data_IF_247120923040
#
_entry.id   IF_247120923040
#
_cell.length_a   1.000
_cell.length_b   1.000
_cell.length_c   1.000
_cell.angle_alpha   90.00
_cell.angle_beta   90.00
_cell.angle_gamma   90.00
#
_symmetry.space_group_name_H-M   'P 1'
#
loop_
_entity.id
_entity.type
_entity.pdbx_description
1 polymer ?
#
# COMPACT_ATOMS: atom_id res chain seq x y z
N UNK A 1 32.51 8.28 -68.66
CA UNK A 1 32.40 8.86 -67.96
C UNK A 1 33.71 10.03 -67.57
N UNK A 2 33.22 11.08 -67.96
CA UNK A 2 34.79 11.98 -67.56
C UNK A 2 35.03 11.98 -65.83
N UNK A 3 36.23 11.77 -65.20
CA UNK A 3 37.23 11.94 -64.20
C UNK A 3 36.18 13.56 -63.47
N UNK A 4 35.78 14.21 -64.15
CA UNK A 4 35.28 15.43 -63.62
C UNK A 4 33.81 14.83 -62.77
N UNK A 5 33.18 14.14 -63.50
CA UNK A 5 31.43 13.74 -63.31
C UNK A 5 32.08 12.29 -61.97
N UNK A 6 32.99 12.05 -61.62
CA UNK A 6 33.04 11.11 -60.89
C UNK A 6 33.40 11.79 -59.75
N UNK A 7 34.21 12.81 -59.37
CA UNK A 7 34.37 13.88 -58.77
C UNK A 7 33.55 14.60 -58.13
N UNK A 8 32.26 14.89 -59.03
CA UNK A 8 31.04 15.94 -58.64
C UNK A 8 30.60 14.62 -58.05
N UNK A 9 30.04 13.67 -58.29
CA UNK A 9 28.99 12.40 -57.84
C UNK A 9 29.37 12.43 -56.38
N UNK A 10 30.56 11.62 -56.29
CA UNK A 10 31.43 11.58 -55.23
C UNK A 10 31.17 12.60 -54.03
N UNK A 11 31.24 14.37 -53.98
CA UNK A 11 31.38 15.38 -53.50
C UNK A 11 29.65 15.31 -53.36
N UNK A 12 28.91 15.10 -54.28
CA UNK A 12 27.15 15.38 -53.54
C UNK A 12 26.82 14.58 -52.94
N UNK A 13 26.96 13.13 -52.90
CA UNK A 13 26.96 11.71 -52.56
C UNK A 13 27.02 12.15 -50.66
N UNK A 14 28.61 12.86 -50.52
CA UNK A 14 28.93 13.22 -49.30
C UNK A 14 28.25 14.17 -48.89
N UNK A 15 27.90 15.67 -49.81
CA UNK A 15 27.02 16.13 -49.31
C UNK A 15 25.76 16.18 -48.73
N UNK A 16 24.90 15.03 -49.32
CA UNK A 16 24.08 14.83 -48.91
C UNK A 16 23.65 13.78 -47.80
N UNK A 17 24.87 13.12 -48.00
CA UNK A 17 24.87 12.09 -46.59
C UNK A 17 25.52 13.06 -45.14
N UNK A 18 25.99 14.33 -45.15
CA UNK A 18 26.05 15.45 -43.76
C UNK A 18 24.84 15.50 -43.71
N UNK A 19 24.11 16.27 -44.80
CA UNK A 19 22.89 16.74 -43.84
C UNK A 19 21.60 15.49 -43.93
N UNK A 20 21.96 14.16 -43.82
CA UNK A 20 20.99 13.05 -43.21
C UNK A 20 21.04 13.15 -41.69
N UNK A 21 23.18 13.59 -41.33
CA UNK A 21 23.60 13.37 -39.98
C UNK A 21 22.81 14.42 -39.47
N UNK A 22 23.25 15.73 -39.93
CA UNK A 22 22.15 17.24 -39.32
C UNK A 22 20.64 17.36 -39.03
N UNK A 23 19.80 16.41 -39.74
CA UNK A 23 18.58 16.79 -39.54
C UNK A 23 17.88 15.82 -38.46
N UNK A 24 18.54 14.88 -37.26
CA UNK A 24 17.86 14.36 -36.52
C UNK A 24 18.27 14.43 -34.98
N UNK A 25 18.78 15.60 -34.81
CA UNK A 25 19.45 16.61 -33.18
C UNK A 25 17.81 17.48 -33.27
N UNK A 26 16.45 17.75 -33.62
CA UNK A 26 15.72 17.93 -32.68
C UNK A 26 16.51 17.80 -31.35
N UNK A 27 16.55 19.40 -30.68
CA UNK A 27 16.56 19.43 -29.69
C UNK A 27 15.61 18.81 -28.39
N UNK A 28 15.90 17.62 -27.77
CA UNK A 28 14.85 17.19 -27.04
C UNK A 28 14.37 18.19 -25.81
N UNK A 29 13.33 18.99 -25.49
CA UNK A 29 13.09 19.59 -24.42
C UNK A 29 13.91 18.99 -23.25
N UNK A 30 14.56 19.91 -22.88
CA UNK A 30 15.43 19.45 -21.33
C UNK A 30 14.69 18.58 -20.55
N UNK A 31 14.15 17.80 -20.28
CA UNK A 31 13.59 16.69 -19.43
C UNK A 31 14.05 17.10 -17.92
N UNK A 32 13.88 17.77 -17.27
CA UNK A 32 14.31 18.14 -16.05
C UNK A 32 13.63 17.45 -14.65
N UNK A 33 14.11 16.50 -13.96
CA UNK A 33 13.80 16.04 -12.62
C UNK A 33 13.77 16.94 -11.33
N UNK A 34 12.59 16.53 -10.84
CA UNK A 34 12.62 17.72 -9.71
C UNK A 34 11.80 16.70 -8.64
N UNK A 35 11.55 17.03 -7.45
CA UNK A 35 11.11 16.58 -6.78
C UNK A 35 9.71 16.34 -6.63
N UNK A 36 8.83 17.12 -7.41
CA UNK A 36 7.71 17.49 -7.80
C UNK A 36 7.07 16.24 -8.97
N UNK A 37 8.45 15.98 -9.70
CA UNK A 37 8.49 14.94 -10.92
C UNK A 37 7.45 13.73 -10.43
N UNK A 38 6.59 13.34 -11.22
CA UNK A 38 5.69 12.24 -11.00
C UNK A 38 6.73 10.91 -11.63
N UNK A 39 6.45 9.94 -10.59
CA UNK A 39 7.40 8.78 -10.97
C UNK A 39 6.99 8.67 -12.13
N UNK A 40 5.71 8.33 -12.17
CA UNK A 40 5.30 7.60 -13.97
C UNK A 40 5.78 8.44 -15.02
N UNK A 41 5.61 9.92 -15.17
CA UNK A 41 6.06 10.96 -15.92
C UNK A 41 7.63 10.14 -16.30
N UNK A 42 8.31 10.00 -15.52
CA UNK A 42 9.98 9.21 -15.62
C UNK A 42 9.61 8.39 -15.95
N UNK A 43 9.33 6.98 -15.34
CA UNK A 43 9.41 5.76 -15.95
C UNK A 43 8.45 5.44 -17.16
N UNK A 44 7.70 6.05 -17.81
CA UNK A 44 6.90 6.06 -19.39
C UNK A 44 8.29 6.62 -20.26
N UNK A 45 9.09 8.18 -19.69
CA UNK A 45 9.66 8.68 -20.76
C UNK A 45 10.71 7.69 -20.91
N UNK A 46 11.14 6.53 -19.93
CA UNK A 46 12.00 5.42 -19.66
C UNK A 46 11.36 4.16 -20.61
N UNK A 47 10.61 4.61 -21.35
CA UNK A 47 9.72 3.12 -21.70
C UNK A 47 8.67 2.50 -21.64
N UNK A 48 8.63 2.89 -20.03
CA UNK A 48 7.52 1.74 -19.40
C UNK A 48 6.09 2.19 -19.63
N UNK A 49 4.80 0.97 -19.82
CA UNK A 49 3.49 0.99 -19.90
C UNK A 49 3.24 1.32 -18.55
N UNK A 50 2.29 2.25 -18.30
CA UNK A 50 1.77 2.46 -16.90
C UNK A 50 0.55 1.65 -17.09
N UNK A 51 -0.08 0.60 -16.37
CA UNK A 51 -0.92 -0.03 -16.31
C UNK A 51 -1.95 -0.11 -15.84
N UNK A 52 -1.75 1.60 -14.81
CA UNK A 52 -2.90 1.83 -14.12
C UNK A 52 -3.62 3.22 -14.91
N UNK A 53 -3.69 3.23 -15.90
CA UNK A 53 -4.14 4.79 -16.91
C UNK A 53 -5.79 4.72 -16.78
N UNK A 54 -6.70 5.97 -16.20
CA UNK A 54 -7.71 6.22 -16.08
C UNK A 54 -7.93 5.89 -17.72
N UNK A 55 -9.63 4.83 -17.98
CA UNK A 55 -10.03 5.04 -18.74
C UNK A 55 -10.71 6.27 -19.61
N UNK A 56 -10.27 6.55 -20.59
CA UNK A 56 -10.11 8.10 -21.32
C UNK A 56 -12.36 7.82 -21.45
N UNK A 57 -12.97 6.90 -21.60
CA UNK A 57 -14.05 6.51 -21.96
C UNK A 57 -15.11 6.18 -21.05
N UNK A 58 -14.42 6.17 -19.60
CA UNK A 58 -15.52 6.12 -18.95
C UNK A 58 -15.64 7.76 -18.05
N UNK A 59 -16.62 7.67 -17.62
CA UNK A 59 -16.90 8.98 -16.78
C UNK A 59 -16.30 8.54 -15.25
N UNK A 60 -15.84 9.61 -14.56
CA UNK A 60 -15.41 9.67 -12.97
C UNK A 60 -14.82 11.07 -12.76
N UNK A 61 -14.77 10.75 -11.60
CA UNK A 61 -14.39 12.30 -10.77
C UNK A 61 -13.89 11.80 -9.57
N UNK A 62 -12.80 12.33 -9.56
CA UNK A 62 -11.60 12.10 -8.05
C UNK A 62 -12.53 12.51 -6.38
N UNK A 63 -13.19 13.80 -6.61
CA UNK A 63 -13.95 13.86 -5.38
C UNK A 63 -14.76 13.25 -5.10
N UNK A 64 -15.34 12.66 -6.19
CA UNK A 64 -16.65 11.00 -5.83
C UNK A 64 -15.56 10.26 -5.32
N UNK A 65 -14.50 9.64 -6.23
CA UNK A 65 -13.91 8.59 -5.70
C UNK A 65 -13.11 8.85 -4.28
N UNK A 66 -12.86 10.43 -3.68
CA UNK A 66 -12.38 10.04 -2.83
C UNK A 66 -13.33 9.80 -0.93
N UNK A 67 -14.85 10.14 -1.30
CA UNK A 67 -16.16 10.08 -0.92
C UNK A 67 -16.70 8.55 -0.75
N UNK A 68 -15.97 7.86 -2.04
CA UNK A 68 -16.61 6.51 -1.54
C UNK A 68 -15.56 5.63 -0.67
N UNK A 69 -14.15 6.23 -1.12
CA UNK A 69 -13.23 5.74 -0.05
C UNK A 69 -12.67 5.90 1.08
N UNK A 70 -13.57 7.63 1.63
CA UNK A 70 -13.72 7.48 2.85
C UNK A 70 -14.55 6.85 3.59
N UNK A 71 -15.67 7.16 3.33
CA UNK A 71 -16.77 7.19 4.20
C UNK A 71 -17.74 5.90 2.86
N UNK A 72 -17.54 5.57 1.95
CA UNK A 72 -18.25 4.15 1.22
C UNK A 72 -19.85 5.01 0.48
N UNK A 73 -19.78 6.33 0.50
CA UNK A 73 -20.78 6.54 -0.38
C UNK A 73 -20.86 8.10 -1.25
N UNK A 74 -21.28 8.45 -2.33
CA UNK A 74 -21.46 9.76 -2.68
C UNK A 74 -22.60 9.86 -2.89
N UNK A 75 -22.42 10.84 -4.06
CA UNK A 75 -24.29 11.49 -5.26
C UNK A 75 -23.43 10.96 -6.54
N UNK A 76 -24.58 10.29 -7.03
CA UNK A 76 -24.18 9.63 -8.59
C UNK A 76 -23.94 10.92 -9.40
N UNK A 77 -23.78 11.05 -10.52
CA UNK A 77 -23.93 12.11 -12.10
C UNK A 77 -24.87 12.72 -12.14
N UNK A 78 -26.28 11.69 -11.48
CA UNK A 78 -27.36 12.90 -11.47
C UNK A 78 -28.02 13.90 -10.28
N UNK A 79 -26.73 13.46 -9.39
CA UNK A 79 -27.01 14.09 -7.95
C UNK A 79 -27.59 13.48 -7.04
N UNK A 80 -27.90 11.76 -7.14
CA UNK A 80 -28.65 11.37 -6.04
C UNK A 80 -27.87 10.24 -5.48
N UNK A 81 -27.72 10.06 -3.91
CA UNK A 81 -27.31 9.80 -3.34
C UNK A 81 -27.07 8.43 -3.39
N UNK A 82 -25.92 7.99 -3.53
CA UNK A 82 -25.77 6.10 -3.23
C UNK A 82 -25.85 5.42 -2.61
N UNK A 83 -26.09 4.01 -2.61
CA UNK A 83 -25.82 2.82 -1.39
C UNK A 83 -24.64 3.14 -1.25
N UNK A 84 -24.29 2.76 0.49
CA UNK A 84 -23.51 2.61 0.94
C UNK A 84 -22.55 1.37 0.19
N UNK A 85 -20.69 1.24 -0.12
CA UNK A 85 -20.42 0.20 -0.69
C UNK A 85 -20.01 -0.67 0.50
N UNK A 86 -20.13 -0.66 1.82
CA UNK A 86 -19.92 -1.56 2.50
C UNK A 86 -21.17 -1.31 3.94
N UNK A 87 -21.48 -2.13 4.93
CA UNK A 87 -22.32 -1.89 5.66
C UNK A 87 -21.41 -1.25 6.92
N UNK A 88 -19.71 -1.59 6.70
CA UNK A 88 -19.26 -1.25 7.95
C UNK A 88 -18.02 -1.03 8.13
N UNK A 89 -17.59 -1.41 6.47
CA UNK A 89 -15.62 -1.72 6.31
C UNK A 89 -15.30 -0.72 5.04
N UNK A 90 -15.59 0.54 5.11
CA UNK A 90 -14.89 1.17 4.37
C UNK A 90 -13.67 1.15 3.87
N UNK A 91 -13.07 1.73 3.02
CA UNK A 91 -11.57 1.58 2.39
C UNK A 91 -10.48 1.99 3.37
N UNK A 92 -11.14 3.11 3.79
CA UNK A 92 -10.15 3.43 5.04
C UNK A 92 -9.90 3.21 6.46
N UNK A 93 -10.95 1.85 6.72
CA UNK A 93 -10.87 0.89 7.34
C UNK A 93 -9.54 0.13 7.78
N UNK A 94 -8.99 -0.76 6.60
CA UNK A 94 -7.82 -1.34 6.43
C UNK A 94 -6.92 -0.54 5.70
N UNK A 95 -6.85 0.82 4.87
CA UNK A 95 -5.70 0.78 4.56
C UNK A 95 -5.39 2.93 5.12
N UNK A 96 -4.18 3.33 5.15
CA UNK A 96 -4.23 4.59 4.94
C UNK A 96 -4.24 5.47 3.61
N UNK A 97 -4.69 6.75 3.85
CA UNK A 97 -4.23 7.58 2.50
C UNK A 97 -2.92 8.11 2.54
N UNK A 98 -2.27 8.45 3.96
CA UNK A 98 -0.63 8.71 3.99
C UNK A 98 0.56 8.01 3.56
N UNK A 99 1.27 8.45 3.63
CA UNK A 99 2.64 7.62 3.37
C UNK A 99 2.84 7.11 5.08
N UNK A 100 3.14 5.57 5.16
CA UNK A 100 3.37 5.19 6.35
C UNK A 100 4.97 4.53 6.72
N UNK A 101 5.27 4.81 5.40
CA UNK A 101 7.18 4.35 6.08
C UNK A 101 8.02 5.84 5.86
N UNK A 102 9.10 5.94 7.20
CA UNK A 102 9.67 7.23 6.38
C UNK A 102 10.69 6.58 5.45
N UNK A 103 10.48 5.49 4.30
CA UNK A 103 11.12 5.61 3.06
C UNK A 103 10.36 4.68 2.50
N UNK A 104 9.85 5.00 1.47
CA UNK A 104 8.91 4.20 0.71
C UNK A 104 9.20 2.77 0.12
N UNK A 105 10.82 2.29 -0.12
CA UNK A 105 11.33 1.50 -0.39
C UNK A 105 11.31 0.53 0.69
N UNK A 106 11.19 0.49 1.96
CA UNK A 106 11.25 -0.34 3.00
C UNK A 106 10.15 -0.76 3.26
N UNK A 107 10.18 -2.14 3.78
CA UNK A 107 8.81 -2.61 4.95
C UNK A 107 8.97 -3.41 5.80
N UNK A 108 9.63 -2.26 6.40
CA UNK A 108 10.07 -2.84 8.35
C UNK A 108 9.12 -2.52 8.97
N UNK A 109 8.22 -3.28 9.89
CA UNK A 109 6.99 -2.86 10.64
C UNK A 109 7.64 -2.46 11.41
N UNK A 110 8.50 -2.20 11.99
CA UNK A 110 8.41 -1.44 13.36
C UNK A 110 9.01 0.15 13.07
N UNK A 111 9.80 0.34 12.04
CA UNK A 111 9.80 1.64 11.57
C UNK A 111 8.86 2.24 11.13
N UNK A 112 7.94 1.86 10.51
CA UNK A 112 6.31 1.74 10.17
C UNK A 112 5.64 2.79 10.95
N UNK A 113 5.83 1.26 12.46
CA UNK A 113 5.05 1.95 13.71
C UNK A 113 5.48 3.40 14.49
N UNK A 114 6.50 3.39 14.56
CA UNK A 114 7.19 4.43 14.85
C UNK A 114 6.72 6.07 14.03
N UNK A 115 7.15 5.72 12.93
CA UNK A 115 6.33 6.58 11.47
C UNK A 115 5.15 7.00 12.19
N UNK A 116 4.40 6.46 11.92
CA UNK A 116 2.97 6.39 12.46
C UNK A 116 2.30 7.20 13.36
N UNK A 117 3.12 6.60 14.29
CA UNK A 117 2.66 7.02 15.69
C UNK A 117 3.40 8.84 15.66
N UNK A 118 4.73 8.85 15.03
CA UNK A 118 5.02 10.31 14.76
C UNK A 118 4.34 11.59 14.10
N UNK A 119 4.00 10.64 12.87
CA UNK A 119 2.80 11.43 12.35
C UNK A 119 1.03 11.40 12.61
N UNK A 120 0.60 10.54 13.29
CA UNK A 120 -0.63 10.75 14.08
C UNK A 120 -1.56 9.74 13.16
N UNK A 121 -0.81 8.78 12.52
CA UNK A 121 -1.71 7.81 11.29
C UNK A 121 -1.93 6.52 12.10
N UNK A 122 -3.08 6.30 11.67
CA UNK A 122 -3.62 4.31 12.03
C UNK A 122 -2.49 3.37 11.62
N UNK A 123 -2.20 1.93 12.53
CA UNK A 123 -1.44 1.32 12.16
C UNK A 123 -2.41 0.22 11.53
N UNK A 124 -2.58 -0.02 10.30
CA UNK A 124 -3.49 -0.55 9.52
C UNK A 124 -3.04 -1.51 8.61
N UNK A 125 -3.76 -2.85 8.38
CA UNK A 125 -3.59 -4.39 8.22
C UNK A 125 -3.26 -4.11 6.29
N UNK A 126 -4.39 -3.45 5.60
CA UNK A 126 -4.30 -3.15 3.97
C UNK A 126 -2.50 -1.86 4.21
N UNK A 127 -2.19 -2.62 2.60
CA UNK A 127 -1.30 -1.22 2.21
C UNK A 127 -1.23 -0.10 1.63
N UNK A 128 -1.01 1.10 2.12
CA UNK A 128 -1.24 2.46 2.02
C UNK A 128 -1.46 2.36 0.44
N UNK A 129 -2.80 3.83 0.56
CA UNK A 129 -3.27 4.20 -0.88
C UNK A 129 -2.27 5.10 -1.41
N UNK A 130 -1.28 5.90 -0.71
CA UNK A 130 -0.24 6.82 -1.66
C UNK A 130 0.61 5.54 -2.24
N UNK A 131 1.20 5.99 -3.81
CA UNK A 131 1.77 5.28 -4.51
C UNK A 131 1.50 4.13 -5.07
N UNK A 132 -0.39 3.87 -4.56
CA UNK A 132 -0.63 2.59 -4.95
C UNK A 132 -0.85 2.49 -6.61
N UNK A 133 -0.73 3.80 -7.51
CA UNK A 133 -0.99 3.50 -8.65
C UNK A 133 0.53 3.80 -9.33
N UNK A 134 1.36 3.07 -8.35
CA UNK A 134 2.59 3.00 -9.08
C UNK A 134 2.91 1.59 -9.18
N UNK A 135 2.05 0.74 -8.30
CA UNK A 135 1.94 -0.46 -8.41
C UNK A 135 1.73 -1.49 -9.43
N UNK A 136 2.43 -2.37 -9.84
CA UNK A 136 1.87 -3.17 -11.00
C UNK A 136 1.24 -4.47 -10.48
N UNK A 137 1.07 -5.15 -9.45
CA UNK A 137 0.65 -6.06 -8.86
C UNK A 137 -0.43 -5.83 -7.42
N UNK A 138 -1.40 -6.56 -6.97
CA UNK A 138 -1.57 -6.84 -6.19
C UNK A 138 -2.43 -8.21 -5.41
N UNK A 139 -2.91 -7.95 -4.28
CA UNK A 139 -3.07 -9.21 -3.60
C UNK A 139 -1.91 -10.05 -4.08
N UNK A 140 -0.65 -9.99 -3.47
CA UNK A 140 0.45 -10.66 -3.95
C UNK A 140 0.73 -11.79 -2.83
N UNK A 141 2.04 -12.76 -3.28
CA UNK A 141 2.31 -13.80 -2.35
C UNK A 141 1.29 -14.55 -1.83
N UNK A 142 0.96 -14.87 -0.53
CA UNK A 142 -0.03 -16.26 -0.40
C UNK A 142 -1.41 -15.65 -0.40
N UNK A 143 -1.62 -14.27 -1.14
CA UNK A 143 -3.33 -13.24 -1.48
C UNK A 143 -3.55 -14.68 -2.66
N UNK A 144 -2.71 -15.38 -3.57
CA UNK A 144 -2.84 -16.04 -4.91
C UNK A 144 -3.01 -17.53 -4.70
N UNK A 145 -2.67 -17.74 -3.07
CA UNK A 145 -2.65 -19.27 -2.79
C UNK A 145 -3.75 -20.09 -2.36
N UNK A 146 -3.75 -19.06 -0.82
CA UNK A 146 -3.93 -19.35 0.26
C UNK A 146 -6.01 -19.58 0.58
N UNK A 147 -6.36 -18.58 -0.27
CA UNK A 147 -8.09 -18.09 0.02
C UNK A 147 -8.88 -19.88 -0.83
N UNK A 148 -10.28 -20.24 -0.27
CA UNK A 148 -10.99 -21.15 -0.49
C UNK A 148 -11.57 -20.09 -2.03
N UNK A 149 -11.93 -21.72 -2.80
CA UNK A 149 -12.12 -21.31 -4.72
C UNK A 149 -12.72 -20.18 -4.92
N UNK A 150 -13.91 -20.33 -4.17
CA UNK A 150 -14.73 -18.87 -4.23
C UNK A 150 -14.69 -17.17 -4.55
N UNK A 151 -13.69 -17.10 -3.39
CA UNK A 151 -13.24 -15.93 -2.61
C UNK A 151 -11.54 -15.70 -3.68
N UNK A 152 -10.66 -16.69 -3.80
CA UNK A 152 -9.75 -16.75 -4.73
C UNK A 152 -9.93 -16.61 -5.83
N UNK A 153 -10.68 -16.57 -6.92
CA UNK A 153 -10.89 -16.57 -8.06
C UNK A 153 -11.02 -14.92 -8.58
N UNK A 154 -11.95 -13.96 -7.18
CA UNK A 154 -12.01 -12.64 -7.30
C UNK A 154 -10.18 -11.91 -7.09
N UNK A 155 -9.74 -12.37 -6.54
CA UNK A 155 -8.45 -11.95 -5.96
C UNK A 155 -7.29 -12.25 -6.99
N UNK A 156 -7.25 -13.29 -7.33
CA UNK A 156 -6.61 -13.77 -8.64
C UNK A 156 -6.66 -12.85 -9.99
N UNK A 157 -8.34 -12.48 -10.51
CA UNK A 157 -8.24 -11.56 -11.24
C UNK A 157 -7.64 -10.46 -11.50
N UNK A 158 -7.78 -9.88 -9.53
CA UNK A 158 -7.26 -8.54 -9.52
C UNK A 158 -5.84 -8.52 -9.56
N UNK A 159 -5.11 -9.62 -9.37
CA UNK A 159 -3.75 -9.35 -9.11
C UNK A 159 -3.07 -8.40 -10.18
N UNK A 160 -3.12 -8.33 -11.24
CA UNK A 160 -2.10 -7.51 -12.34
C UNK A 160 -3.43 -6.55 -13.16
N UNK A 161 -4.93 -5.77 -12.01
CA UNK A 161 -5.96 -5.28 -12.58
C UNK A 161 -6.32 -4.61 -11.94
N UNK A 162 -5.87 -3.10 -11.42
CA UNK A 162 -6.22 -2.27 -10.14
C UNK A 162 -7.86 -2.46 -10.13
N UNK A 163 -8.80 -2.49 -11.50
CA UNK A 163 -10.13 -2.20 -11.25
C UNK A 163 -10.90 -3.47 -10.77
N UNK A 164 -10.20 -4.39 -11.06
CA UNK A 164 -10.83 -5.94 -10.52
C UNK A 164 -10.23 -5.97 -8.99
N UNK A 165 -8.77 -5.63 -8.72
CA UNK A 165 -8.36 -5.20 -7.59
C UNK A 165 -9.22 -4.44 -6.34
N UNK A 166 -9.94 -3.28 -6.61
CA UNK A 166 -10.77 -2.67 -6.24
C UNK A 166 -12.09 -3.52 -6.03
N UNK A 167 -12.69 -4.00 -6.83
CA UNK A 167 -13.89 -4.57 -6.88
C UNK A 167 -14.32 -5.80 -5.89
N UNK A 168 -12.96 -6.75 -5.93
CA UNK A 168 -12.73 -8.06 -5.48
C UNK A 168 -12.14 -7.17 -3.63
N UNK A 169 -11.80 -6.39 -3.38
CA UNK A 169 -11.30 -5.97 -2.03
C UNK A 169 -12.56 -5.12 -1.51
N UNK A 170 -13.48 -4.79 -2.53
CA UNK A 170 -15.13 -4.39 -1.78
C UNK A 170 -15.83 -5.54 -1.37
N UNK A 171 -15.85 -6.46 -2.40
CA UNK A 171 -16.89 -7.58 -1.99
C UNK A 171 -16.21 -8.66 -1.35
N UNK A 172 -15.24 -8.63 -1.23
CA UNK A 172 -14.26 -10.11 -1.10
C UNK A 172 -14.15 -9.27 0.65
N UNK A 173 -13.31 -8.20 1.17
CA UNK A 173 -12.79 -8.10 2.32
C UNK A 173 -13.83 -6.86 2.89
N UNK A 174 -14.32 -5.79 2.57
CA UNK A 174 -15.24 -4.92 2.66
C UNK A 174 -16.65 -6.26 3.02
N UNK A 175 -16.99 -6.32 2.30
CA UNK A 175 -18.39 -7.70 2.48
C UNK A 175 -18.91 -6.54 1.46
N UNK A 176 -19.19 -5.90 0.44
CA UNK A 176 -19.43 -5.02 -0.27
C UNK A 176 -20.70 -5.43 -1.24
N UNK A 177 -21.35 -4.21 -1.72
CA UNK A 177 -21.85 -4.57 -2.79
C UNK A 177 -20.95 -4.53 -3.96
N UNK A 178 -21.35 -4.68 -5.30
CA UNK A 178 -20.81 -4.48 -6.62
C UNK A 178 -20.81 -3.27 -6.68
N UNK A 179 -19.48 -2.55 -7.07
CA UNK A 179 -19.38 -1.05 -7.27
C UNK A 179 -19.97 -1.03 -8.98
N UNK A 180 -20.28 0.61 -9.24
CA UNK A 180 -20.60 0.17 -10.69
C UNK A 180 -19.21 0.64 -11.51
N UNK A 181 -19.24 0.62 -13.06
CA UNK A 181 -17.92 1.08 -13.32
C UNK A 181 -17.09 2.31 -12.90
N UNK A 182 -18.14 3.41 -13.08
CA UNK A 182 -18.01 4.75 -12.62
C UNK A 182 -17.46 4.84 -11.29
N UNK A 183 -17.94 4.24 -10.31
CA UNK A 183 -17.22 4.19 -8.91
C UNK A 183 -16.23 3.86 -9.35
N UNK A 184 -15.93 2.56 -9.55
CA UNK A 184 -14.20 1.71 -9.93
C UNK A 184 -13.32 2.65 -10.18
N UNK A 185 -13.42 3.84 -11.45
CA UNK A 185 -12.93 4.68 -12.28
C UNK A 185 -12.76 6.05 -11.30
N UNK A 186 -13.70 6.02 -10.76
CA UNK A 186 -13.73 7.59 -9.65
C UNK A 186 -12.67 7.22 -8.89
N UNK A 187 -12.73 6.30 -7.94
CA UNK A 187 -11.99 5.39 -6.73
C UNK A 187 -10.55 5.92 -7.30
N UNK A 188 -10.30 4.99 -8.74
CA UNK A 188 -9.12 5.03 -9.50
C UNK A 188 -8.44 6.70 -9.37
N UNK A 189 -9.19 7.51 -10.48
CA UNK A 189 -8.84 8.86 -9.94
C UNK A 189 -8.45 9.24 -8.96
N UNK A 190 -8.91 9.38 -7.88
CA UNK A 190 -8.38 9.50 -6.58
C UNK A 190 -7.15 8.78 -6.24
N UNK A 191 -6.95 7.64 -6.09
CA UNK A 191 -5.98 6.62 -6.25
C UNK A 191 -4.59 7.85 -6.80
N UNK A 192 -4.98 8.16 -8.19
CA UNK A 192 -3.99 8.69 -8.99
C UNK A 192 -3.21 10.21 -8.05
N UNK A 193 -4.09 11.01 -7.47
CA UNK A 193 -4.02 12.04 -7.10
C UNK A 193 -2.65 11.95 -5.42
N UNK A 194 -2.54 10.69 -5.07
CA UNK A 194 -1.77 10.38 -4.50
C UNK A 194 -0.46 9.20 -5.26
N UNK A 195 -0.30 9.58 -6.16
CA UNK A 195 0.84 9.01 -6.91
C UNK A 195 2.58 9.73 -6.49
N UNK A 196 3.18 8.69 -6.44
CA UNK A 196 4.37 8.88 -6.00
C UNK A 196 5.13 9.99 -6.78
N UNK A 197 5.85 10.61 -6.14
CA UNK A 197 7.05 11.90 -6.62
C UNK A 197 7.91 11.36 -6.91
N UNK A 198 9.21 12.06 -7.13
CA UNK A 198 10.73 11.34 -7.22
C UNK A 198 11.39 12.09 -5.95
N UNK A 199 10.82 12.79 -5.60
CA UNK A 199 10.98 13.67 -3.62
C UNK A 199 10.72 12.59 -3.00
N UNK A 200 9.81 11.37 -2.85
CA UNK A 200 9.20 10.57 -2.06
C UNK A 200 10.33 9.47 -2.43
N UNK A 201 10.78 9.06 -2.98
CA UNK A 201 11.89 8.02 -3.06
C UNK A 201 13.25 8.49 -2.97
N UNK A 202 13.65 9.57 -2.79
CA UNK A 202 15.06 10.00 -2.33
C UNK A 202 16.12 9.43 -3.21
N UNK A 203 16.01 9.56 -4.24
CA UNK A 203 17.01 9.03 -5.05
C UNK A 203 18.45 9.84 -5.14
N UNK A 204 19.69 9.59 -4.63
CA UNK A 204 20.62 10.45 -5.03
C UNK A 204 20.75 11.03 -6.13
N UNK A 205 21.29 12.81 -6.01
CA UNK A 205 21.60 13.16 -7.29
C UNK A 205 21.88 12.97 -8.60
N UNK A 206 23.54 11.82 -8.10
CA UNK A 206 24.19 11.18 -9.08
C UNK A 206 23.80 9.98 -9.78
N UNK A 207 22.66 9.33 -9.41
CA UNK A 207 21.75 8.92 -9.90
C UNK A 207 20.40 9.31 -10.66
N UNK A 208 19.79 10.85 -10.23
CA UNK A 208 19.26 11.41 -10.90
C UNK A 208 19.63 11.88 -12.40
N UNK A 209 20.69 11.97 -12.11
CA UNK A 209 21.68 12.62 -13.43
C UNK A 209 21.76 11.56 -14.70
N UNK A 210 21.85 10.09 -14.12
CA UNK A 210 21.84 8.91 -15.02
C UNK A 210 20.74 9.08 -15.85
N UNK A 211 19.58 9.13 -14.93
CA UNK A 211 18.19 8.84 -15.02
C UNK A 211 17.92 9.58 -16.41
N UNK A 212 18.49 11.17 -16.00
CA UNK A 212 17.90 12.14 -16.94
C UNK A 212 18.75 11.93 -18.49
N UNK A 213 19.74 11.41 -18.33
CA UNK A 213 21.11 11.57 -19.73
C UNK A 213 20.49 9.95 -20.37
N UNK A 214 19.77 8.97 -19.72
CA UNK A 214 19.05 8.33 -20.55
C UNK A 214 17.86 8.72 -20.63
N UNK A 215 16.73 9.64 -20.43
CA UNK A 215 15.64 10.20 -21.42
C UNK A 215 16.64 10.71 -22.64
N UNK A 216 17.25 11.77 -22.49
CA UNK A 216 17.56 12.56 -23.22
C UNK A 216 17.90 11.59 -24.44
N UNK A 217 19.09 10.83 -24.29
CA UNK A 217 19.97 9.93 -25.09
C UNK A 217 19.08 8.99 -25.74
N UNK A 218 17.75 8.46 -24.94
CA UNK A 218 17.33 7.39 -25.31
C UNK A 218 18.44 5.83 -25.06
N UNK A 219 19.38 6.21 -24.53
CA UNK A 219 20.25 5.13 -24.25
C UNK A 219 20.44 4.34 -22.99
N UNK A 220 20.49 3.04 -22.61
CA UNK A 220 20.30 2.46 -21.24
C UNK A 220 18.73 2.77 -20.44
N UNK A 221 18.36 2.63 -20.83
CA UNK A 221 16.67 3.19 -20.24
C UNK A 221 16.51 1.77 -18.99
N UNK A 222 16.90 0.58 -19.47
CA UNK A 222 16.27 -0.48 -18.80
C UNK A 222 17.36 -0.16 -17.63
N UNK A 223 18.56 0.12 -17.49
CA UNK A 223 19.16 0.66 -16.64
C UNK A 223 18.92 1.35 -15.49
N UNK A 224 18.45 2.50 -16.23
CA UNK A 224 17.84 4.17 -15.64
C UNK A 224 16.56 3.44 -14.32
N UNK A 225 15.51 2.70 -15.25
CA UNK A 225 14.47 2.00 -14.70
C UNK A 225 14.96 0.86 -13.37
N UNK A 226 15.93 -0.23 -13.72
CA UNK A 226 16.37 -0.71 -12.90
C UNK A 226 16.90 0.11 -11.51
N UNK A 227 17.43 1.16 -11.47
CA UNK A 227 17.89 1.45 -10.52
C UNK A 227 16.77 2.25 -9.89
N UNK A 228 16.23 3.04 -10.51
CA UNK A 228 14.79 3.63 -10.18
C UNK A 228 13.74 2.89 -8.75
N UNK A 229 13.90 1.47 -9.17
CA UNK A 229 12.70 0.09 -8.88
C UNK A 229 13.92 -0.17 -7.55
N UNK A 230 15.03 0.26 -7.01
CA UNK A 230 15.64 0.05 -5.69
C UNK A 230 15.20 0.80 -4.08
N UNK A 231 14.00 2.02 -4.94
CA UNK A 231 13.69 2.75 -3.92
C UNK A 231 12.65 3.16 -3.77
N UNK A 232 11.56 2.26 -4.66
CA UNK A 232 10.20 1.93 -4.42
C UNK A 232 9.36 0.72 -4.60
N UNK A 233 8.82 0.12 -4.36
CA UNK A 233 8.23 -0.90 -4.21
C UNK A 233 7.04 -1.09 -5.50
N UNK A 234 7.61 -1.61 -6.90
CA UNK A 234 6.13 -1.90 -7.37
C UNK A 234 5.02 -2.88 -6.89
N UNK A 235 5.64 -3.96 -6.21
CA UNK A 235 5.02 -4.93 -5.71
C UNK A 235 5.19 -4.84 -4.38
N UNK A 236 4.00 -4.65 -3.82
CA UNK A 236 3.90 -4.95 -2.02
C UNK A 236 3.44 -6.35 -1.78
N UNK A 237 4.84 -6.65 -0.87
CA UNK A 237 4.75 -8.23 -1.03
C UNK A 237 3.79 -8.14 0.43
N UNK A 238 3.23 -9.46 0.78
CA UNK A 238 2.09 -9.79 1.46
C UNK A 238 1.68 -11.27 1.77
N UNK A 239 2.96 -11.46 2.42
CA UNK A 239 3.11 -13.32 3.72
C UNK A 239 2.01 -13.18 4.34
N UNK A 240 1.49 -13.93 4.46
CA UNK A 240 0.15 -14.41 5.36
C UNK A 240 0.89 -15.35 6.53
N UNK A 241 1.30 -15.34 7.83
CA UNK A 241 1.58 -15.91 8.39
C UNK A 241 0.87 -16.80 10.01
N UNK A 242 0.60 -17.68 9.85
CA UNK A 242 0.16 -18.44 11.42
C UNK A 242 0.07 -17.58 12.27
N UNK A 243 -0.88 -17.89 13.54
CA UNK A 243 -0.45 -17.25 14.70
C UNK A 243 0.10 -18.18 15.19
N UNK A 244 0.91 -17.32 16.48
CA UNK A 244 1.76 -17.70 17.37
C UNK A 244 1.64 -19.01 18.25
N UNK A 245 1.86 -19.98 18.63
CA UNK A 245 2.04 -21.38 18.67
C UNK A 245 1.38 -20.99 19.96
N UNK A 246 0.45 -21.36 21.28
CA UNK A 246 -0.29 -21.55 22.38
C UNK A 246 1.05 -21.30 23.08
N UNK A 247 1.96 -22.53 23.33
CA UNK A 247 2.93 -22.43 24.06
C UNK A 247 4.23 -21.67 24.02
N UNK A 248 4.12 -20.92 22.79
CA UNK A 248 5.33 -19.71 22.75
C UNK A 248 4.88 -18.03 23.02
N UNK A 249 3.06 -18.22 23.54
CA UNK A 249 2.36 -16.76 23.24
C UNK A 249 2.75 -16.40 25.02
N UNK A 250 2.96 -16.95 25.34
CA UNK A 250 3.26 -16.56 27.14
C UNK A 250 4.91 -16.23 27.64
N UNK A 251 5.62 -16.01 26.63
CA UNK A 251 7.16 -15.53 26.82
C UNK A 251 6.74 -13.97 26.48
N UNK A 252 6.32 -13.31 27.53
CA UNK A 252 6.80 -11.85 27.78
C UNK A 252 7.10 -11.73 29.17
N UNK A 253 8.06 -9.93 29.30
CA UNK A 253 9.27 -9.22 29.91
C UNK A 253 9.39 -8.04 29.85
N UNK A 254 9.39 -7.24 30.40
CA UNK A 254 10.06 -5.56 30.02
C UNK A 254 11.37 -5.82 29.22
N UNK A 255 12.46 -6.81 29.70
CA UNK A 255 13.41 -6.76 29.20
C UNK A 255 13.11 -7.59 27.51
N UNK A 256 12.10 -8.36 27.40
CA UNK A 256 11.88 -9.01 25.83
C UNK A 256 11.09 -7.90 25.08
N UNK A 257 10.23 -6.97 25.71
CA UNK A 257 8.92 -6.43 25.01
C UNK A 257 8.73 -5.19 26.08
N UNK A 258 8.45 -4.36 24.78
CA UNK A 258 8.59 -2.71 24.61
C UNK A 258 6.74 -2.55 24.88
N UNK A 259 7.10 -2.10 25.86
CA UNK A 259 5.30 -1.85 26.79
C UNK A 259 4.69 0.04 26.00
N UNK A 260 5.71 0.38 25.52
CA UNK A 260 5.82 1.55 24.44
C UNK A 260 5.20 1.50 22.95
N UNK A 261 5.60 -0.28 22.48
CA UNK A 261 5.29 -0.65 20.93
C UNK A 261 3.94 -0.97 21.62
N UNK A 262 3.34 -1.70 22.67
CA UNK A 262 2.19 -2.50 22.34
C UNK A 262 1.20 -1.20 23.20
N UNK A 263 1.07 -0.30 23.63
CA UNK A 263 0.45 0.44 23.50
C UNK A 263 0.35 1.65 22.17
N UNK A 264 1.42 1.69 21.49
CA UNK A 264 1.34 2.20 20.04
C UNK A 264 0.28 1.42 19.23
N UNK A 265 0.26 -0.04 19.22
CA UNK A 265 -0.34 -0.94 18.64
C UNK A 265 -1.52 -1.04 19.35
N UNK A 266 -1.69 -0.99 20.57
CA UNK A 266 -3.37 -1.17 20.91
C UNK A 266 -3.86 0.13 20.21
N UNK A 267 -3.51 1.76 20.35
CA UNK A 267 -3.87 2.77 20.03
C UNK A 267 -4.07 2.92 18.74
N UNK A 268 -3.26 2.36 18.01
CA UNK A 268 -3.52 2.83 16.73
C UNK A 268 -3.69 1.77 15.37
N UNK A 269 -3.50 0.99 16.02
CA UNK A 269 -4.63 -0.72 15.51
C UNK A 269 -6.02 -1.12 16.14
N UNK A 270 -5.98 -1.21 17.60
CA UNK A 270 -6.74 -1.79 17.70
C UNK A 270 -8.32 -0.69 17.71
N UNK A 271 -8.11 0.25 18.61
CA UNK A 271 -8.98 1.69 18.98
C UNK A 271 -9.29 2.27 17.57
N UNK A 272 -8.58 2.21 15.96
CA UNK A 272 -9.00 2.76 15.15
C UNK A 272 -10.25 1.85 14.92
N UNK A 273 -10.56 0.28 14.90
CA UNK A 273 -12.00 -0.37 14.20
C UNK A 273 -12.57 -0.04 15.40
N UNK A 274 -12.27 -0.41 16.69
CA UNK A 274 -12.96 -1.07 17.92
C UNK A 274 -13.48 0.42 19.06
N UNK A 275 -12.44 1.21 18.71
CA UNK A 275 -13.26 2.70 19.63
C UNK A 275 -14.49 2.83 18.79
N UNK A 276 -15.79 2.94 19.97
CA UNK A 276 -16.42 3.33 19.44
C UNK A 276 -17.23 2.43 18.66
N UNK A 277 -17.21 1.47 18.56
CA UNK A 277 -17.45 0.45 17.23
C UNK A 277 -17.49 0.95 16.03
N UNK A 278 -16.61 1.61 16.22
CA UNK A 278 -16.26 2.69 14.80
C UNK A 278 -16.26 1.40 13.11
N UNK A 279 -15.91 0.53 13.17
CA UNK A 279 -15.11 -0.29 11.95
C UNK A 279 -15.87 -2.10 12.39
N UNK A 280 -15.72 -2.33 13.48
CA UNK A 280 -15.73 -3.65 13.98
C UNK A 280 -16.91 -3.49 15.15
N UNK A 281 -17.82 -4.53 15.27
CA UNK A 281 -19.39 -4.83 16.44
C UNK A 281 -18.56 -5.08 17.82
N UNK A 282 -17.84 -5.41 18.08
CA UNK A 282 -16.93 -5.82 19.40
C UNK A 282 -16.33 -4.41 19.47
N UNK A 283 -16.54 -3.29 21.23
CA UNK A 283 -16.27 -2.01 21.39
C UNK A 283 -14.82 -2.59 22.20
N UNK A 284 -13.91 -2.01 22.07
CA UNK A 284 -12.78 -1.86 22.36
C UNK A 284 -12.25 -0.26 23.08
N UNK A 285 -11.93 -0.47 24.78
CA UNK A 285 -11.71 1.42 24.96
C UNK A 285 -10.54 0.80 26.26
N UNK A 286 -10.20 2.12 26.97
CA UNK A 286 -8.65 1.90 27.39
C UNK A 286 -8.76 1.61 29.05
N UNK A 287 -10.36 0.93 29.29
CA UNK A 287 -10.56 0.39 31.26
C UNK A 287 -9.89 -0.97 30.87
N UNK A 288 -9.47 -0.77 32.77
CA UNK A 288 -8.83 -2.28 32.98
C UNK A 288 -10.06 -3.41 32.81
N UNK A 289 -11.20 -3.14 32.52
CA UNK A 289 -11.96 -4.18 32.10
C UNK A 289 -11.94 -4.57 30.65
N UNK A 290 -11.77 -4.02 29.85
CA UNK A 290 -11.43 -4.36 28.39
C UNK A 290 -10.43 -5.24 28.40
N UNK A 291 -9.18 -4.76 28.82
CA UNK A 291 -7.79 -5.25 29.03
C UNK A 291 -7.74 -7.08 29.57
N UNK A 292 -8.57 -7.06 30.79
CA UNK A 292 -8.75 -8.17 31.39
C UNK A 292 -9.19 -9.38 30.79
N UNK A 293 -10.63 -8.84 29.96
CA UNK A 293 -11.00 -9.41 28.55
C UNK A 293 -10.40 -9.97 28.61
N UNK A 294 -9.32 -9.08 26.87
CA UNK A 294 -8.65 -9.16 26.08
C UNK A 294 -7.21 -10.28 26.76
N UNK A 295 -6.98 -10.12 27.85
CA UNK A 295 -6.52 -11.33 28.39
C UNK A 295 -6.60 -12.76 28.64
N UNK A 296 -8.00 -12.73 29.15
CA UNK A 296 -8.02 -14.16 29.25
C UNK A 296 -8.34 -14.90 28.13
N UNK A 297 -8.45 -14.40 26.58
CA UNK A 297 -8.26 -15.09 25.42
C UNK A 297 -7.13 -14.90 24.88
N UNK A 298 -5.94 -14.46 25.28
CA UNK A 298 -4.81 -15.16 24.66
C UNK A 298 -4.25 -15.96 23.63
N UNK A 299 -4.74 -17.34 25.10
CA UNK A 299 -4.31 -18.96 24.90
C UNK A 299 -5.15 -19.50 24.65
N UNK A 300 -6.79 -18.85 23.90
CA UNK A 300 -7.95 -19.80 23.62
C UNK A 300 -7.66 -19.59 22.01
N UNK A 301 -7.88 -20.91 21.57
CA UNK A 301 -8.80 -20.39 20.13
C UNK A 301 -9.86 -19.57 19.85
N UNK A 302 -9.92 -18.82 20.03
CA UNK A 302 -11.10 -17.97 19.83
C UNK A 302 -10.88 -16.36 18.84
N UNK A 303 -12.40 -15.91 18.48
CA UNK A 303 -12.43 -14.81 17.83
C UNK A 303 -11.70 -13.36 18.41
N UNK A 304 -11.55 -13.77 19.95
CA UNK A 304 -11.32 -12.49 20.80
C UNK A 304 -9.67 -12.89 20.89
N UNK A 305 -9.10 -13.68 20.54
CA UNK A 305 -7.48 -13.78 20.79
C UNK A 305 -6.67 -13.24 20.05
N UNK A 306 -5.75 -11.88 20.44
CA UNK A 306 -4.98 -11.48 19.46
C UNK A 306 -4.39 -11.72 18.51
N UNK A 307 -3.68 -13.20 18.56
CA UNK A 307 -3.29 -14.07 17.58
C UNK A 307 -3.63 -14.64 16.61
N UNK A 308 -5.05 -14.88 17.34
CA UNK A 308 -5.97 -15.91 15.90
C UNK A 308 -6.73 -14.26 15.36
N UNK A 309 -7.24 -13.63 16.18
CA UNK A 309 -7.96 -12.51 15.23
C UNK A 309 -7.05 -11.54 14.25
N UNK A 310 -5.80 -11.32 14.31
CA UNK A 310 -4.90 -10.57 13.46
C UNK A 310 -4.13 -11.31 12.50
N UNK A 311 -3.58 -12.74 12.78
CA UNK A 311 -3.31 -13.42 11.73
C UNK A 311 -3.74 -14.57 10.51
N UNK A 312 -3.48 -14.93 10.21
CA UNK A 312 -4.15 -15.86 9.29
C UNK A 312 -4.53 -17.33 9.65
N UNK A 313 -5.49 -17.66 9.98
CA UNK A 313 -5.73 -19.10 10.74
C UNK A 313 -6.50 -20.10 9.65
N UNK A 314 -6.02 -20.63 8.64
CA UNK A 314 -6.38 -21.77 8.03
C UNK A 314 -7.61 -22.72 8.88
N UNK A 315 -8.72 -22.55 8.62
CA UNK A 315 -9.50 -24.20 9.27
C UNK A 315 -9.69 -24.03 10.33
N UNK A 316 -10.71 -23.92 11.08
CA UNK A 316 -11.96 -24.60 11.46
C UNK A 316 -13.55 -24.66 11.50
N UNK A 317 -13.94 -25.70 11.28
CA UNK A 317 -15.69 -25.62 10.98
C UNK A 317 -16.57 -24.16 11.82
N UNK A 318 -16.13 -22.78 10.70
CA UNK A 318 -17.27 -21.63 11.27
C UNK A 318 -16.19 -20.29 11.25
N UNK A 319 -14.80 -20.68 11.20
CA UNK A 319 -14.16 -19.64 11.01
C UNK A 319 -13.34 -19.11 9.65
N UNK A 320 -15.19 -18.49 9.42
CA UNK A 320 -14.84 -17.05 8.80
C UNK A 320 -14.02 -15.91 9.33
N UNK A 321 -13.17 -16.01 9.65
CA UNK A 321 -12.06 -14.87 10.00
C UNK A 321 -12.43 -13.66 8.68
N UNK A 322 -12.60 -13.31 9.38
CA UNK A 322 -13.42 -11.82 8.23
C UNK A 322 -12.11 -11.08 8.08
N UNK A 323 -11.29 -11.22 7.09
CA UNK A 323 -10.32 -9.95 6.98
C UNK A 323 -10.65 -8.59 7.82
N UNK A 324 -9.68 -7.59 8.20
CA UNK A 324 -7.96 -7.70 7.83
C UNK A 324 -7.11 -8.31 8.74
N UNK A 325 -6.29 -9.35 7.53
CA UNK A 325 -5.00 -9.87 8.67
C UNK A 325 -3.77 -8.76 8.23
N UNK A 326 -2.74 -8.71 9.06
CA UNK A 326 -1.72 -8.05 9.37
C UNK A 326 -0.48 -8.96 8.71
N UNK A 327 -0.37 -9.16 7.52
CA UNK A 327 1.01 -10.07 6.95
C UNK A 327 1.84 -9.30 7.53
N UNK A 328 3.52 -10.15 7.62
CA UNK A 328 4.44 -10.13 8.36
C UNK A 328 5.39 -8.80 7.76
N UNK A 329 4.86 -8.63 6.72
CA UNK A 329 5.39 -7.03 6.52
C UNK A 329 4.47 -6.12 6.92
N UNK A 330 3.56 -5.87 7.23
CA UNK A 330 2.54 -5.29 8.36
C UNK A 330 2.53 -4.86 9.96
N UNK A 331 3.27 -5.79 10.36
CA UNK A 331 3.43 -6.07 11.69
C UNK A 331 3.80 -7.49 12.34
N UNK A 332 5.08 -7.44 12.89
CA UNK A 332 6.07 -8.10 13.28
C UNK A 332 5.33 -9.14 14.34
N UNK A 333 6.17 -10.23 14.41
CA UNK A 333 5.81 -11.24 15.72
C UNK A 333 6.15 -10.38 17.22
N UNK A 334 6.98 -9.88 16.96
CA UNK A 334 7.50 -8.95 18.40
C UNK A 334 6.53 -7.95 18.47
N UNK A 335 6.09 -7.04 18.15
CA UNK A 335 4.64 -6.13 17.92
C UNK A 335 3.60 -6.86 18.73
N UNK A 336 3.64 -7.80 17.91
CA UNK A 336 2.14 -8.83 18.49
C UNK A 336 2.35 -8.86 20.13
N UNK A 337 3.77 -9.64 20.20
CA UNK A 337 4.29 -10.16 21.83
C UNK A 337 4.16 -8.43 22.70
N UNK A 338 4.78 -7.63 22.28
CA UNK A 338 4.71 -5.83 22.74
C UNK A 338 3.34 -5.56 23.19
N UNK A 339 2.17 -5.76 22.10
CA UNK A 339 1.04 -5.98 22.60
C UNK A 339 -0.04 -6.68 23.43
N UNK A 340 0.85 -7.99 23.35
CA UNK A 340 0.62 -8.64 24.64
C UNK A 340 0.49 -8.11 25.76
N UNK A 341 2.34 -7.85 26.37
CA UNK A 341 2.86 -7.34 27.04
C UNK A 341 2.25 -5.91 27.73
N UNK A 342 1.85 -5.23 26.97
CA UNK A 342 1.11 -3.69 27.71
C UNK A 342 -0.26 -4.49 27.78
N UNK A 343 -0.84 -5.13 26.72
CA UNK A 343 -2.96 -5.62 27.59
C UNK A 343 -2.39 -6.45 28.76
N UNK A 344 -1.43 -7.11 28.96
CA UNK A 344 -1.06 -7.78 30.58
C UNK A 344 -0.98 -6.84 31.38
N UNK A 345 -0.11 -5.85 31.36
CA UNK A 345 -0.16 -4.93 32.48
C UNK A 345 -1.06 -3.63 32.71
N UNK A 346 -1.56 -3.67 31.99
CA UNK A 346 -3.17 -3.05 32.21
C UNK A 346 -4.20 -3.85 32.50
N UNK A 347 -4.02 -4.73 32.06
CA UNK A 347 -5.09 -5.68 32.63
C UNK A 347 -4.55 -6.27 34.37
N UNK A 348 -3.23 -5.60 34.87
CA UNK A 348 -2.92 -5.92 36.33
C UNK A 348 -2.93 -4.63 37.17
N UNK A 349 -2.27 -3.74 36.53
CA UNK A 349 -2.17 -2.14 37.08
C UNK A 349 -3.69 -1.58 36.89
N UNK A 350 -4.14 -1.36 35.87
CA UNK A 350 -5.41 -0.52 35.28
C UNK A 350 -4.29 0.91 34.64
N UNK A 351 -4.74 2.36 35.22
CA UNK A 351 -3.78 3.06 34.88
C UNK A 351 -2.52 3.44 35.29
N UNK A 352 -2.18 2.95 36.47
CA UNK A 352 -0.82 2.66 36.85
C UNK A 352 0.33 2.50 36.56
N UNK A 353 -0.25 1.64 35.42
CA UNK A 353 0.64 0.62 34.52
C UNK A 353 1.53 1.78 33.65
N UNK A 354 0.91 3.11 33.01
CA UNK A 354 1.32 3.95 32.40
C UNK A 354 2.64 4.67 32.75
N UNK A 355 2.15 4.96 34.08
CA UNK A 355 3.24 5.64 35.20
C UNK A 355 4.28 4.75 35.28
N UNK A 356 4.14 3.66 35.50
CA UNK A 356 5.23 2.28 36.29
C UNK A 356 6.25 2.18 34.98
N UNK A 357 5.46 2.17 33.53
CA UNK A 357 6.28 1.95 32.53
C UNK A 357 6.84 2.93 31.65
N UNK A 358 6.60 4.03 31.88
CA UNK A 358 6.96 5.52 31.25
C UNK A 358 8.47 5.50 31.12
N UNK A 359 9.34 5.15 32.06
CA UNK A 359 10.66 5.16 31.66
C UNK A 359 11.24 3.68 31.22
N UNK A 360 10.81 2.59 30.69
CA UNK A 360 10.90 1.07 30.07
C UNK A 360 10.46 1.07 28.79
#
# INVERSE_FOLDING_TARGET
>A
MSQTTKVFSLLFLSFIALTHLAVNRVPQPNFEITDETKVWKVMTSLGKVNVNVLDKQRRHDATKGQQLVMRGYTRNFKGQKTAKTSSKLFCVACHTTEKEHPQIGTMNPQSRLEHGDSVGIPFLPGAPFYGLVNRVAFFTNDYQHIFAHKNRLALQVGHRDIRKAIQACNTVYAKGRSLEAWEIESILAYLWTMELKMGDLQVPDTLITIIEDAIKTNIGNSRAVNLMRRYYQEVYPASLISPIPVGERNLISPVLNSYSNGRRVYKQSCLHCHAGKRYANFGLDRSQKTFKFLKKHFDLTSKYSIYDALRYSPGSKGNKTNPPHYTVERMSNQQLQDLRFYITQKARLGAEADDYYKNF
#
